data_IF_567475746650
#
_entry.id   IF_567475746650
#
_cell.length_a   1.000
_cell.length_b   1.000
_cell.length_c   1.000
_cell.angle_alpha   90.00
_cell.angle_beta   90.00
_cell.angle_gamma   90.00
#
_symmetry.space_group_name_H-M   'P 1'
#
loop_
_entity.id
_entity.type
_entity.pdbx_description
1 polymer ?
#
# COMPACT_ATOMS: atom_id res chain seq x y z
N UNK A 1 7.30 -9.79 4.79
CA UNK A 1 7.77 -8.42 3.94
C UNK A 1 8.66 -7.70 5.38
N UNK A 2 9.86 -6.86 5.45
CA UNK A 2 10.57 -6.68 6.50
C UNK A 2 11.34 -5.35 5.98
N UNK A 3 11.78 -4.61 6.30
CA UNK A 3 12.80 -3.04 6.02
C UNK A 3 14.15 -3.80 6.33
N UNK A 4 15.02 -2.95 6.09
CA UNK A 4 16.63 -2.85 6.43
C UNK A 4 16.82 -1.01 6.69
N UNK A 5 18.11 -1.19 7.52
CA UNK A 5 18.41 0.35 8.16
C UNK A 5 18.79 1.04 7.84
N UNK A 6 19.40 1.20 6.63
CA UNK A 6 20.12 2.00 5.71
C UNK A 6 20.08 1.90 4.45
N UNK A 7 21.31 3.19 3.68
CA UNK A 7 21.34 2.89 2.31
C UNK A 7 22.04 1.56 1.14
N UNK A 8 22.62 0.91 2.08
CA UNK A 8 23.38 -0.32 1.97
C UNK A 8 23.37 -1.64 2.52
N UNK A 9 22.97 -2.79 2.28
CA UNK A 9 22.79 -3.71 2.79
C UNK A 9 24.14 -4.30 3.92
N UNK A 10 23.91 -4.17 5.08
CA UNK A 10 25.12 -4.76 5.95
C UNK A 10 24.69 -6.06 5.99
N UNK A 11 25.84 -7.13 6.52
CA UNK A 11 26.35 -8.52 6.57
C UNK A 11 24.80 -9.48 7.39
N UNK A 12 24.22 -8.75 8.52
CA UNK A 12 22.91 -9.08 9.08
C UNK A 12 21.90 -8.69 8.60
N UNK A 13 21.67 -7.68 7.47
CA UNK A 13 20.77 -7.52 6.25
C UNK A 13 20.69 -8.92 5.54
N UNK A 14 21.75 -9.18 4.81
CA UNK A 14 22.31 -9.90 4.23
C UNK A 14 21.26 -11.49 4.67
N UNK A 15 21.86 -11.75 6.00
CA UNK A 15 21.49 -12.76 6.51
C UNK A 15 20.06 -12.90 6.47
N UNK A 16 19.57 -12.26 7.31
CA UNK A 16 18.17 -12.41 7.97
C UNK A 16 17.26 -12.22 6.00
N UNK A 17 17.32 -11.35 5.25
CA UNK A 17 17.13 -11.46 3.95
C UNK A 17 17.08 -12.90 2.86
N UNK A 18 17.74 -13.71 3.22
CA UNK A 18 18.14 -14.72 2.50
C UNK A 18 17.18 -15.94 3.69
N UNK A 19 16.74 -15.94 4.66
CA UNK A 19 15.61 -16.74 5.02
C UNK A 19 14.50 -17.04 3.72
N UNK A 20 13.85 -18.30 4.13
CA UNK A 20 13.35 -18.29 3.00
C UNK A 20 11.67 -17.67 2.96
N UNK A 21 11.07 -17.85 4.33
CA UNK A 21 10.02 -17.27 3.95
C UNK A 21 9.85 -15.51 4.14
N UNK A 22 11.03 -14.86 4.22
CA UNK A 22 11.47 -13.77 3.90
C UNK A 22 11.20 -13.32 2.19
N UNK A 23 9.68 -12.73 2.08
CA UNK A 23 9.30 -12.91 0.70
C UNK A 23 9.71 -11.33 0.00
N UNK A 24 9.82 -10.48 0.96
CA UNK A 24 10.28 -9.49 -0.06
C UNK A 24 10.52 -8.23 1.09
N UNK A 25 10.89 -6.87 0.86
CA UNK A 25 11.89 -6.01 1.72
C UNK A 25 10.58 -4.66 1.05
N UNK A 26 10.29 -3.80 2.46
CA UNK A 26 9.64 -2.40 2.07
C UNK A 26 10.97 -1.25 2.21
N UNK A 27 11.02 -0.48 1.67
CA UNK A 27 11.74 0.69 1.09
C UNK A 27 11.19 1.86 2.09
N UNK A 28 11.72 2.89 2.73
CA UNK A 28 11.84 3.84 3.39
C UNK A 28 12.90 4.97 3.01
N UNK A 29 12.21 6.36 3.66
CA UNK A 29 12.73 7.71 2.92
C UNK A 29 14.42 7.11 3.35
N UNK A 30 15.11 6.70 4.92
CA UNK A 30 16.08 6.07 5.23
C UNK A 30 17.20 5.16 4.20
N UNK A 31 16.21 4.70 3.19
CA UNK A 31 16.99 3.90 2.25
C UNK A 31 17.39 4.24 1.11
N UNK A 32 17.16 5.79 1.06
CA UNK A 32 17.14 6.38 -0.16
C UNK A 32 17.83 7.79 0.06
N UNK A 33 19.03 8.16 -0.82
CA UNK A 33 19.99 9.48 -0.33
C UNK A 33 20.08 9.71 -2.47
N UNK A 34 20.28 8.94 -3.31
CA UNK A 34 19.78 9.69 -4.70
C UNK A 34 19.57 8.33 -5.20
N UNK A 35 19.08 8.82 -6.35
CA UNK A 35 18.89 7.67 -7.62
C UNK A 35 20.26 6.52 -8.39
N UNK A 36 21.34 6.95 -8.21
CA UNK A 36 22.64 6.53 -7.62
C UNK A 36 22.36 5.22 -7.10
N UNK A 37 22.51 5.69 -5.73
CA UNK A 37 22.34 4.79 -4.66
C UNK A 37 21.60 4.04 -4.44
N UNK A 38 20.25 4.16 -4.76
CA UNK A 38 19.05 3.48 -4.73
C UNK A 38 19.27 2.35 -5.85
N UNK A 39 19.85 2.83 -7.04
CA UNK A 39 20.10 1.66 -8.02
C UNK A 39 21.18 0.43 -7.53
N UNK A 40 22.14 0.78 -6.82
CA UNK A 40 23.01 0.08 -6.07
C UNK A 40 22.37 -0.58 -5.12
N UNK A 41 21.67 0.05 -4.41
CA UNK A 41 20.85 -0.86 -3.23
C UNK A 41 19.92 -2.35 -4.03
N UNK A 42 19.10 -1.62 -4.65
CA UNK A 42 17.94 -2.23 -5.68
C UNK A 42 19.09 -4.22 -6.04
N UNK A 43 20.25 -3.26 -7.20
CA UNK A 43 21.20 -4.12 -7.22
C UNK A 43 21.95 -5.50 -6.69
N UNK A 44 21.80 -4.95 -5.50
CA UNK A 44 22.62 -5.73 -4.05
C UNK A 44 21.35 -6.55 -4.08
N UNK A 45 20.14 -6.24 -3.36
CA UNK A 45 19.03 -7.16 -2.92
C UNK A 45 18.64 -8.16 -4.15
N UNK A 46 18.87 -7.50 -5.50
CA UNK A 46 18.45 -8.59 -6.89
C UNK A 46 19.93 -9.64 -6.72
N UNK A 47 20.94 -9.37 -6.44
CA UNK A 47 22.06 -10.09 -6.53
C UNK A 47 22.03 -10.80 -5.24
N UNK A 48 21.72 -10.73 -4.23
CA UNK A 48 21.26 -11.74 -3.20
C UNK A 48 20.17 -12.68 -3.62
N UNK A 49 18.92 -12.06 -3.74
CA UNK A 49 17.36 -12.74 -3.87
C UNK A 49 17.11 -13.44 -5.08
N UNK A 50 17.56 -12.47 -6.10
CA UNK A 50 16.98 -12.80 -7.30
C UNK A 50 15.98 -12.01 -7.23
N UNK A 51 14.90 -12.34 -8.88
CA UNK A 51 13.71 -11.53 -9.47
C UNK A 51 13.15 -11.55 -8.57
N UNK A 52 12.28 -12.68 -8.15
CA UNK A 52 11.42 -13.90 -7.17
C UNK A 52 11.43 -13.23 -5.52
N UNK A 53 11.58 -11.65 -5.63
CA UNK A 53 11.77 -11.13 -4.19
C UNK A 53 10.93 -9.69 -4.37
N UNK A 54 10.07 -9.52 -3.16
CA UNK A 54 9.30 -8.28 -3.97
C UNK A 54 9.88 -6.86 -3.03
N UNK A 55 10.10 -6.08 -3.87
CA UNK A 55 10.49 -4.54 -3.56
C UNK A 55 9.62 -3.74 -3.10
N UNK A 56 9.33 -3.32 -2.66
CA UNK A 56 8.02 -2.15 -2.02
C UNK A 56 8.34 -0.60 -1.43
N UNK A 57 7.52 -0.42 -1.82
CA UNK A 57 7.68 0.97 -1.04
C UNK A 57 6.30 1.92 -0.92
N UNK A 58 6.41 2.62 0.04
CA UNK A 58 5.05 4.42 0.16
C UNK A 58 5.26 5.02 -0.70
N UNK A 59 5.12 4.83 -1.93
CA UNK A 59 5.19 6.51 -3.03
C UNK A 59 3.90 6.86 -3.78
N UNK A 60 3.18 6.84 -3.03
CA UNK A 60 1.30 7.63 -3.07
C UNK A 60 1.70 8.85 -4.15
N UNK A 61 2.30 9.85 -3.39
CA UNK A 61 2.29 11.34 -3.87
C UNK A 61 2.12 12.10 -2.74
N UNK A 62 2.36 13.38 -3.08
CA UNK A 62 2.44 14.43 -2.06
C UNK A 62 2.88 14.35 -0.52
N UNK A 63 2.59 14.35 0.36
CA UNK A 63 2.96 13.69 1.78
C UNK A 63 3.69 12.58 2.05
N UNK A 64 3.18 11.65 1.13
CA UNK A 64 3.70 10.56 0.99
C UNK A 64 4.43 9.48 0.14
N UNK A 65 6.05 10.36 -0.17
CA UNK A 65 6.56 9.69 -1.43
C UNK A 65 8.00 9.78 -0.71
N UNK A 66 8.26 8.33 -0.54
CA UNK A 66 9.56 8.21 -0.03
C UNK A 66 10.85 8.83 -0.74
N UNK A 67 10.92 8.60 -2.32
CA UNK A 67 12.15 9.27 -2.84
C UNK A 67 11.47 10.76 -3.31
N UNK A 68 12.31 11.50 -3.41
CA UNK A 68 11.98 13.15 -3.78
C UNK A 68 13.37 13.65 -4.75
N UNK A 69 14.16 14.05 -4.16
CA UNK A 69 15.24 14.33 -5.47
C UNK A 69 15.78 13.25 -6.71
N UNK A 70 15.44 13.92 -7.74
CA UNK A 70 15.35 12.51 -9.04
C UNK A 70 14.49 12.00 -9.27
N UNK A 71 12.87 12.21 -8.34
CA UNK A 71 11.51 11.24 -8.77
C UNK A 71 10.92 12.47 -8.86
N UNK A 72 9.95 12.59 -9.91
CA UNK A 72 8.71 13.23 -9.93
C UNK A 72 8.30 13.74 -8.87
N UNK A 73 7.72 15.09 -8.43
CA UNK A 73 7.03 15.67 -7.38
C UNK A 73 5.46 15.44 -7.52
N UNK A 74 5.51 14.35 -6.97
CA UNK A 74 3.84 13.80 -7.41
C UNK A 74 2.64 15.13 -6.29
N UNK A 75 1.72 15.26 -6.68
CA UNK A 75 0.54 15.86 -6.09
C UNK A 75 -0.20 14.99 -5.23
N UNK A 76 -0.57 15.36 -4.15
CA UNK A 76 -1.62 15.19 -3.15
C UNK A 76 -2.17 14.61 -4.18
N UNK A 77 -3.35 12.87 -3.56
CA UNK A 77 -4.21 12.71 -4.69
C UNK A 77 -5.32 13.76 -4.23
N UNK A 78 -5.18 14.31 -3.49
CA UNK A 78 -6.82 14.93 -3.16
C UNK A 78 -6.78 16.18 -4.45
N UNK A 79 -5.63 16.47 -4.62
CA UNK A 79 -5.60 17.75 -5.89
C UNK A 79 -6.12 17.32 -7.01
N UNK A 80 -6.07 16.02 -7.51
CA UNK A 80 -7.37 15.37 -8.73
C UNK A 80 -8.48 15.35 -8.67
N UNK A 81 -8.79 15.55 -7.40
CA UNK A 81 -10.84 15.79 -7.37
C UNK A 81 -10.73 17.39 -7.46
N UNK A 82 -10.09 18.27 -7.43
CA UNK A 82 -10.26 19.68 -7.36
C UNK A 82 -10.76 20.03 -9.01
N UNK A 83 -10.08 19.14 -9.54
CA UNK A 83 -9.84 19.63 -11.23
C UNK A 83 -11.40 19.02 -11.31
N UNK A 84 -12.09 18.17 -10.61
CA UNK A 84 -13.41 17.37 -11.11
C UNK A 84 -14.57 18.05 -11.91
N UNK A 85 -14.71 19.17 -11.25
CA UNK A 85 -15.97 20.06 -10.97
C UNK A 85 -15.78 20.91 -12.73
N UNK A 86 -14.50 21.12 -13.25
CA UNK A 86 -14.20 21.69 -14.50
C UNK A 86 -14.74 20.78 -15.85
N UNK A 87 -14.04 19.12 -15.38
CA UNK A 87 -14.19 18.24 -16.35
C UNK A 87 -13.39 17.43 -15.61
N UNK A 88 -14.34 15.99 -15.81
CA UNK A 88 -14.19 14.35 -14.91
C UNK A 88 -13.73 13.96 -16.03
N UNK A 89 -13.98 14.13 -18.01
CA UNK A 89 -13.28 12.76 -17.88
C UNK A 89 -10.93 13.47 -17.75
N UNK A 90 -11.36 14.37 -17.95
CA UNK A 90 -9.74 14.78 -18.16
C UNK A 90 -9.11 14.98 -16.32
N UNK A 91 -10.15 14.75 -15.32
CA UNK A 91 -9.47 14.30 -13.93
C UNK A 91 -9.36 13.23 -14.18
N UNK A 92 -9.92 12.26 -14.77
CA UNK A 92 -9.24 10.33 -14.68
C UNK A 92 -8.32 10.47 -15.86
N UNK A 93 -7.74 11.13 -16.54
CA UNK A 93 -6.87 10.81 -17.35
C UNK A 93 -5.64 11.97 -16.75
N UNK A 94 -6.05 12.40 -15.94
CA UNK A 94 -4.60 12.97 -15.35
C UNK A 94 -4.79 12.16 -13.87
N UNK A 95 -5.18 11.52 -13.35
CA UNK A 95 -5.31 10.32 -12.33
C UNK A 95 -4.27 8.71 -13.22
N UNK A 96 -4.73 8.61 -14.25
CA UNK A 96 -3.71 8.25 -15.19
C UNK A 96 -2.49 8.45 -15.16
N UNK A 97 -2.22 9.37 -16.07
CA UNK A 97 -1.14 10.36 -16.04
C UNK A 97 -0.35 9.94 -15.27
N UNK A 98 -0.49 10.55 -13.90
CA UNK A 98 -0.05 10.21 -12.50
C UNK A 98 0.41 8.67 -12.30
N UNK A 99 -0.68 7.81 -11.92
CA UNK A 99 -0.38 6.71 -11.36
C UNK A 99 0.53 5.72 -12.24
N UNK A 100 0.61 6.08 -14.04
CA UNK A 100 1.62 5.61 -15.01
C UNK A 100 2.77 6.29 -14.38
N UNK A 101 3.12 7.70 -14.38
CA UNK A 101 4.36 8.06 -14.02
C UNK A 101 4.76 7.72 -12.59
N UNK A 102 4.06 7.33 -11.46
CA UNK A 102 4.60 7.20 -10.41
C UNK A 102 5.13 5.56 -10.58
N UNK A 103 4.31 4.69 -11.53
CA UNK A 103 4.67 3.25 -11.72
C UNK A 103 5.78 3.04 -11.88
N UNK A 104 5.96 4.00 -13.14
CA UNK A 104 7.09 3.93 -14.34
C UNK A 104 8.45 3.53 -13.50
N UNK A 105 8.52 5.28 -12.80
CA UNK A 105 9.55 5.88 -11.66
C UNK A 105 9.90 4.58 -11.55
N UNK A 106 9.03 4.03 -10.28
CA UNK A 106 9.32 2.89 -9.51
C UNK A 106 10.26 1.66 -10.12
N UNK A 107 9.73 1.30 -11.40
CA UNK A 107 9.81 0.20 -12.21
C UNK A 107 11.42 0.26 -12.83
N UNK A 108 11.50 1.83 -13.27
CA UNK A 108 13.04 2.04 -14.00
C UNK A 108 14.39 1.40 -12.41
N UNK A 109 13.95 2.05 -11.73
CA UNK A 109 14.78 1.31 -10.42
C UNK A 109 14.27 -0.54 -10.11
N UNK A 110 13.51 -1.25 -10.77
CA UNK A 110 12.86 -2.24 -10.45
C UNK A 110 12.35 -2.40 -9.03
N UNK A 111 11.76 -1.55 -8.45
CA UNK A 111 10.60 -2.16 -7.19
C UNK A 111 9.42 -2.49 -8.11
N UNK A 112 8.72 -3.30 -7.17
CA UNK A 112 7.88 -4.07 -7.68
C UNK A 112 6.28 -3.65 -7.70
N UNK A 113 6.17 -2.79 -5.96
CA UNK A 113 5.15 -2.73 -6.01
C UNK A 113 5.33 -0.91 -5.25
N UNK A 114 4.34 0.26 -5.56
CA UNK A 114 3.81 0.97 -4.09
C UNK A 114 2.99 0.67 -3.87
N UNK A 115 2.54 0.87 -2.68
CA UNK A 115 1.14 0.54 -1.45
C UNK A 115 0.26 1.69 -2.18
N UNK A 116 -0.20 1.86 -3.07
CA UNK A 116 -0.97 2.65 -3.70
C UNK A 116 -2.16 1.84 -4.97
N UNK A 117 -3.41 2.63 -4.83
CA UNK A 117 -3.73 3.28 -4.36
C UNK A 117 -4.50 3.51 -2.53
N UNK A 118 -4.52 4.68 -2.31
CA UNK A 118 -5.79 5.33 -1.15
C UNK A 118 -6.54 5.10 -1.59
N UNK A 119 -7.62 4.22 -0.93
CA UNK A 119 -9.65 4.01 -1.36
C UNK A 119 -9.84 4.56 0.01
N UNK A 120 -9.13 5.59 1.03
CA UNK A 120 -9.88 5.99 2.23
C UNK A 120 -10.83 7.17 1.28
N UNK A 121 -11.77 7.14 1.77
CA UNK A 121 -12.67 8.91 1.63
C UNK A 121 -11.59 9.73 2.48
N UNK A 122 -11.55 11.31 2.08
CA UNK A 122 -11.08 12.28 2.84
C UNK A 122 -12.42 12.29 4.38
N UNK A 123 -12.07 12.40 5.42
CA UNK A 123 -12.88 13.12 6.77
C UNK A 123 -11.67 13.55 7.36
N UNK A 124 -12.25 13.02 8.90
CA UNK A 124 -11.59 13.96 10.03
C UNK A 124 -10.49 13.24 10.36
N UNK A 125 -9.83 11.97 9.94
CA UNK A 125 -8.50 11.70 9.70
C UNK A 125 -7.30 12.27 9.06
N UNK A 126 -6.60 13.03 10.36
CA UNK A 126 -5.37 13.29 10.22
C UNK A 126 -4.47 12.50 9.30
N UNK A 127 -4.61 11.44 9.44
CA UNK A 127 -3.04 10.26 8.72
C UNK A 127 -3.80 9.72 7.37
N UNK A 128 -5.26 10.33 7.12
CA UNK A 128 -5.75 10.19 5.59
C UNK A 128 -5.29 11.69 5.02
N UNK A 129 -6.12 12.66 5.37
CA UNK A 129 -6.08 13.55 5.07
C UNK A 129 -6.61 13.53 3.26
N UNK A 130 -4.96 14.56 2.82
CA UNK A 130 -5.05 14.91 1.57
C UNK A 130 -4.19 13.79 0.85
N UNK A 131 -4.15 12.19 1.62
CA UNK A 131 -3.68 11.54 0.61
C UNK A 131 -5.65 10.80 -0.27
N UNK A 132 -5.99 10.66 0.46
CA UNK A 132 -7.31 10.27 0.22
C UNK A 132 -7.85 11.04 -1.19
N UNK A 133 -8.17 11.11 -2.36
CA UNK A 133 -8.31 11.38 -3.46
C UNK A 133 -10.30 12.11 -2.98
N UNK A 134 -10.60 11.89 -2.65
CA UNK A 134 -11.77 12.91 -1.89
C UNK A 134 -12.70 12.55 -0.95
N UNK A 135 -13.39 13.48 -0.27
CA UNK A 135 -14.60 12.89 0.35
C UNK A 135 -15.69 12.11 0.13
N UNK A 136 -16.13 12.20 -1.61
CA UNK A 136 -17.16 11.60 -2.20
C UNK A 136 -16.80 9.91 -2.40
N UNK A 137 -17.46 8.71 -2.36
CA UNK A 137 -17.11 7.54 -2.32
C UNK A 137 -17.37 7.43 -4.33
N UNK A 138 -17.98 8.26 -5.41
CA UNK A 138 -18.06 7.97 -6.50
C UNK A 138 -16.74 8.76 -7.18
N UNK A 139 -15.91 9.77 -6.55
CA UNK A 139 -15.21 10.63 -7.20
C UNK A 139 -13.83 9.36 -6.66
N UNK A 140 -13.53 8.85 -5.62
CA UNK A 140 -12.18 8.28 -5.24
C UNK A 140 -12.18 6.93 -6.33
N UNK A 141 -13.87 6.17 -5.88
CA UNK A 141 -13.85 5.38 -7.05
C UNK A 141 -13.17 5.57 -8.47
N UNK A 142 -13.74 6.15 -8.85
CA UNK A 142 -13.15 6.86 -10.28
C UNK A 142 -11.64 7.17 -10.54
N UNK A 143 -11.32 8.20 -9.67
CA UNK A 143 -10.12 9.01 -9.70
C UNK A 143 -9.15 7.35 -9.52
N UNK A 144 -9.62 6.71 -8.56
CA UNK A 144 -8.35 5.51 -7.99
C UNK A 144 -8.34 4.26 -9.13
N UNK A 145 -9.71 4.00 -9.72
CA UNK A 145 -9.66 3.43 -11.22
C UNK A 145 -8.88 3.77 -11.80
N UNK A 146 -8.65 5.38 -12.50
CA UNK A 146 -7.95 5.52 -13.95
C UNK A 146 -6.58 5.67 -13.31
N UNK A 147 -6.41 5.80 -11.85
CA UNK A 147 -4.34 5.54 -11.29
C UNK A 147 -4.16 4.23 -11.57
N UNK A 148 -4.93 3.34 -10.90
CA UNK A 148 -4.78 1.69 -11.24
C UNK A 148 -4.40 1.45 -12.06
N UNK A 149 -5.50 1.73 -13.36
CA UNK A 149 -4.99 1.56 -14.76
C UNK A 149 -3.65 2.05 -15.64
N UNK A 150 -3.31 3.17 -14.91
CA UNK A 150 -1.62 4.05 -15.39
C UNK A 150 -1.11 2.87 -14.48
N UNK A 151 -0.78 2.85 -12.98
CA UNK A 151 -0.04 1.54 -12.96
C UNK A 151 -0.10 0.70 -13.44
N UNK A 152 -1.08 -0.31 -13.81
CA UNK A 152 -1.24 -1.38 -14.26
C UNK A 152 -0.49 -1.39 -15.91
N UNK A 153 -0.86 -0.17 -16.81
CA UNK A 153 -0.23 0.11 -17.70
C UNK A 153 1.55 0.14 -18.08
N UNK A 154 1.58 1.22 -16.57
CA UNK A 154 3.73 0.68 -16.48
C UNK A 154 3.96 -0.33 -15.95
N UNK A 155 2.88 -1.55 -15.78
CA UNK A 155 3.34 -2.64 -15.55
C UNK A 155 3.64 -3.48 -14.02
N UNK A 156 3.07 -2.48 -12.90
CA UNK A 156 3.00 -2.32 -11.62
C UNK A 156 1.57 -2.86 -11.16
N UNK A 157 1.29 -3.71 -10.15
CA UNK A 157 0.09 -4.10 -9.71
C UNK A 157 -0.06 -3.08 -8.31
N UNK A 158 -1.21 -2.88 -8.22
CA UNK A 158 -2.10 -2.19 -7.08
C UNK A 158 -2.24 -3.06 -5.60
N UNK A 159 -2.49 -1.80 -5.03
CA UNK A 159 -2.50 -2.44 -3.77
C UNK A 159 -3.74 -1.32 -2.55
N UNK A 160 -4.88 -1.56 -2.97
CA UNK A 160 -5.75 -1.12 -2.29
C UNK A 160 -6.11 -0.48 -0.57
N UNK A 161 -6.02 0.44 0.23
CA UNK A 161 -5.82 0.76 1.32
C UNK A 161 -6.55 1.48 2.00
N UNK A 162 -7.01 2.02 3.19
CA UNK A 162 -6.54 0.86 4.09
C UNK A 162 -8.44 0.30 4.76
N UNK A 163 -8.19 -1.01 3.95
CA UNK A 163 -9.65 -1.68 4.26
C UNK A 163 -10.34 -2.13 5.44
N UNK A 164 -11.33 -1.22 5.97
CA UNK A 164 -12.46 -1.16 5.52
C UNK A 164 -12.70 0.73 4.77
N UNK A 165 -11.81 1.17 5.45
CA UNK A 165 -11.63 2.61 5.19
C UNK A 165 -11.09 3.44 7.01
N UNK A 166 -9.93 4.15 6.88
CA UNK A 166 -9.33 4.74 7.63
C UNK A 166 -9.72 6.57 8.19
N UNK A 167 -10.65 6.82 6.82
CA UNK A 167 -10.64 8.25 6.49
C UNK A 167 -11.59 9.40 7.84
N UNK A 168 -12.59 8.76 8.67
CA UNK A 168 -13.21 9.02 9.46
C UNK A 168 -12.45 8.93 10.89
N UNK A 169 -11.37 8.19 11.37
CA UNK A 169 -11.05 8.41 12.67
C UNK A 169 -9.53 9.30 13.15
N UNK A 170 -10.05 10.04 14.04
CA UNK A 170 -9.02 11.11 14.19
C UNK A 170 -7.49 10.68 14.90
N UNK A 171 -8.17 9.57 15.86
CA UNK A 171 -6.63 8.98 16.77
C UNK A 171 -5.44 8.46 15.35
N UNK A 172 -4.33 9.44 15.52
CA UNK A 172 -3.16 8.67 15.12
C UNK A 172 -2.74 7.10 15.28
N UNK A 173 -3.20 6.22 14.33
CA UNK A 173 -3.08 4.38 14.43
C UNK A 173 -1.66 4.70 15.19
N UNK A 174 -0.69 5.42 14.83
CA UNK A 174 1.01 5.08 15.42
C UNK A 174 0.72 5.29 16.52
N UNK A 175 0.31 6.14 17.49
CA UNK A 175 0.01 6.76 18.85
C UNK A 175 -0.85 6.34 19.68
N UNK A 176 -2.45 5.63 19.21
CA UNK A 176 -3.28 5.24 19.91
C UNK A 176 -3.87 4.23 18.94
N UNK A 177 -4.86 2.99 19.88
CA UNK A 177 -5.62 2.44 18.79
C UNK A 177 -7.04 3.13 18.37
N UNK A 178 -6.73 3.38 17.09
CA UNK A 178 -8.01 4.11 16.43
C UNK A 178 -9.45 3.44 16.72
N UNK A 179 -10.16 3.93 17.23
CA UNK A 179 -11.52 3.44 17.22
C UNK A 179 -12.54 4.00 16.22
N UNK A 180 -13.69 3.14 15.08
CA UNK A 180 -14.62 3.65 14.58
C UNK A 180 -16.24 3.63 15.37
N UNK A 181 -16.79 4.31 15.60
CA UNK A 181 -18.23 3.64 16.60
C UNK A 181 -19.66 4.01 15.10
N UNK A 182 -19.05 3.78 14.14
CA UNK A 182 -19.85 3.97 13.36
C UNK A 182 -20.63 2.20 13.25
N UNK A 183 -21.75 2.20 12.83
CA UNK A 183 -22.30 1.21 12.32
C UNK A 183 -22.03 0.48 11.19
N UNK A 184 -21.99 -0.73 11.23
CA UNK A 184 -21.94 -1.41 9.54
C UNK A 184 -22.48 -0.62 8.64
N UNK A 185 -23.72 -0.89 8.48
CA UNK A 185 -24.39 -0.02 7.50
C UNK A 185 -24.06 1.33 7.09
N UNK A 186 -23.26 2.22 8.05
CA UNK A 186 -22.67 3.83 7.56
C UNK A 186 -21.41 3.25 6.57
N UNK A 187 -20.83 2.55 7.05
CA UNK A 187 -19.33 2.43 6.84
C UNK A 187 -19.48 1.48 5.03
N UNK A 188 -20.26 1.03 5.26
CA UNK A 188 -21.12 -0.26 4.43
C UNK A 188 -21.32 0.62 2.95
N UNK A 189 -22.15 1.41 2.99
CA UNK A 189 -23.05 3.01 2.39
C UNK A 189 -21.89 4.25 1.91
N UNK A 190 -20.56 3.85 2.69
CA UNK A 190 -19.65 4.90 2.71
C UNK A 190 -18.40 4.56 2.46
N UNK A 191 -17.74 4.08 3.42
CA UNK A 191 -16.30 4.08 3.49
C UNK A 191 -15.96 2.56 2.79
N UNK A 192 -16.66 1.41 2.65
CA UNK A 192 -16.90 0.42 1.34
C UNK A 192 -16.58 0.65 0.33
N UNK A 193 -18.06 1.33 -0.01
CA UNK A 193 -18.26 1.67 -1.54
C UNK A 193 -16.71 1.18 -2.59
N UNK A 194 -15.93 2.38 -2.04
CA UNK A 194 -14.67 2.01 -3.36
C UNK A 194 -14.14 0.66 -3.31
N UNK A 195 -13.53 -0.12 -2.02
CA UNK A 195 -13.67 -1.14 -2.14
C UNK A 195 -13.96 -1.98 -2.89
N UNK A 196 -15.58 -2.21 -2.40
CA UNK A 196 -16.35 -3.08 -3.41
C UNK A 196 -16.51 -2.71 -4.88
N UNK A 197 -16.66 -1.70 -5.36
CA UNK A 197 -16.77 -1.11 -6.59
C UNK A 197 -15.33 -2.00 -7.56
N UNK A 198 -14.02 -1.49 -6.82
CA UNK A 198 -12.60 -1.85 -7.19
C UNK A 198 -12.43 -3.36 -7.07
N UNK A 199 -12.84 -3.98 -5.80
CA UNK A 199 -12.59 -5.24 -5.50
C UNK A 199 -12.07 -6.37 -6.49
N UNK A 200 -12.36 -6.59 -7.40
CA UNK A 200 -12.01 -7.53 -8.85
C UNK A 200 -10.81 -6.51 -10.02
N UNK A 201 -10.40 -5.77 -9.57
CA UNK A 201 -9.49 -5.48 -10.45
C UNK A 201 -7.91 -4.55 -9.08
N UNK A 202 -8.59 -4.35 -7.77
CA UNK A 202 -7.12 -5.19 -6.97
C UNK A 202 -6.25 -5.77 -7.18
N UNK A 203 -5.28 -6.34 -6.94
CA UNK A 203 -4.10 -7.23 -6.80
C UNK A 203 -3.69 -7.60 -5.47
N UNK A 204 -4.16 -6.53 -4.48
CA UNK A 204 -3.69 -6.80 -3.22
C UNK A 204 -4.66 -5.70 -2.44
N UNK A 205 -5.08 -5.66 -1.36
CA UNK A 205 -5.68 -4.61 -0.55
C UNK A 205 -4.55 -5.08 0.96
N UNK A 206 -4.53 -4.03 2.06
CA UNK A 206 -4.31 -4.10 2.92
C UNK A 206 -5.13 -3.15 3.76
N UNK A 207 -5.49 -4.23 5.14
CA UNK A 207 -6.80 -3.30 5.86
C UNK A 207 -5.60 -2.36 6.83
N UNK A 208 -6.97 -1.52 7.47
CA UNK A 208 -6.89 -0.99 8.62
C UNK A 208 -6.38 -1.27 10.05
N UNK A 209 -5.43 -1.13 10.67
CA UNK A 209 -5.31 -0.95 12.01
C UNK A 209 -6.26 -0.36 12.80
N UNK A 210 -7.76 -0.40 12.67
CA UNK A 210 -8.66 0.05 13.09
C UNK A 210 -9.77 -0.69 13.61
N UNK A 211 -10.15 -0.53 14.96
CA UNK A 211 -11.52 -0.97 15.92
C UNK A 211 -12.79 -0.53 14.96
N UNK A 212 -13.55 -1.08 14.72
CA UNK A 212 -14.78 -0.71 13.82
C UNK A 212 -15.59 -1.36 15.21
N UNK A 213 -15.98 -0.73 16.14
CA UNK A 213 -16.60 -0.81 17.66
C UNK A 213 -17.92 -1.66 17.66
N UNK A 214 -18.93 -0.99 17.09
CA UNK A 214 -20.23 -1.52 16.55
C UNK A 214 -20.78 -2.83 15.23
N UNK A 215 -19.39 -3.02 15.17
CA UNK A 215 -19.40 -4.95 13.69
C UNK A 215 -18.03 -5.37 14.44
N UNK A 216 -17.10 -5.20 15.00
CA UNK A 216 -16.04 -6.21 15.32
C UNK A 216 -14.98 -5.77 16.69
N UNK A 217 -14.74 -6.50 17.33
CA UNK A 217 -14.10 -6.05 18.51
C UNK A 217 -12.62 -6.13 18.17
N UNK A 218 -12.39 -6.38 17.25
CA UNK A 218 -10.61 -6.65 16.59
C UNK A 218 -10.55 -5.41 15.62
N UNK A 219 -9.13 -4.94 15.16
CA UNK A 219 -8.74 -4.27 14.37
C UNK A 219 -9.04 -5.08 12.81
N UNK A 220 -9.92 -4.48 11.71
CA UNK A 220 -9.97 -5.22 10.35
C UNK A 220 -8.80 -5.77 10.14
N UNK A 221 -7.75 -5.67 10.41
CA UNK A 221 -6.46 -6.56 9.75
C UNK A 221 -6.19 -7.88 11.04
N UNK A 222 -7.14 -8.44 11.99
CA UNK A 222 -6.86 -9.32 12.69
C UNK A 222 -8.39 -9.56 13.01
N UNK A 223 -9.10 -9.31 12.15
CA UNK A 223 -10.72 -9.93 12.14
C UNK A 223 -11.22 -10.63 10.92
N UNK A 224 -11.47 -11.82 10.73
CA UNK A 224 -12.30 -12.70 10.42
C UNK A 224 -13.60 -12.44 9.60
N UNK A 225 -14.24 -12.07 10.47
CA UNK A 225 -15.26 -11.19 9.69
C UNK A 225 -14.97 -9.71 9.19
N UNK A 226 -14.11 -8.88 9.00
CA UNK A 226 -13.59 -7.89 8.43
C UNK A 226 -12.80 -8.70 6.88
N UNK A 227 -12.33 -9.97 6.82
CA UNK A 227 -10.77 -10.38 5.98
C UNK A 227 -12.00 -11.20 5.08
N UNK A 228 -12.52 -12.11 5.76
CA UNK A 228 -13.14 -13.24 5.31
C UNK A 228 -14.94 -12.72 5.20
N UNK A 229 -15.14 -12.64 5.31
CA UNK A 229 -16.97 -12.41 5.74
C UNK A 229 -17.19 -11.06 4.74
N UNK A 230 -16.79 -10.02 5.06
CA UNK A 230 -16.92 -8.73 4.30
C UNK A 230 -15.87 -8.83 2.64
N UNK A 231 -14.37 -8.67 3.03
CA UNK A 231 -13.76 -8.53 1.99
C UNK A 231 -13.82 -9.98 0.83
N UNK A 232 -13.37 -11.42 1.46
CA UNK A 232 -13.68 -11.95 0.41
C UNK A 232 -14.81 -12.52 -0.12
N UNK A 233 -16.31 -12.45 0.99
CA UNK A 233 -17.47 -13.03 0.46
C UNK A 233 -18.59 -11.81 -0.40
N UNK A 234 -18.25 -10.96 0.36
CA UNK A 234 -19.11 -9.51 0.24
C UNK A 234 -18.89 -8.91 -0.87
N UNK A 235 -17.31 -8.30 -0.85
CA UNK A 235 -16.73 -7.80 -1.78
C UNK A 235 -15.95 -8.57 -2.54
N UNK A 236 -16.26 -9.71 -3.05
CA UNK A 236 -15.96 -10.84 -3.82
C UNK A 236 -14.25 -10.78 -4.14
N UNK A 237 -13.92 -10.30 -3.52
CA UNK A 237 -12.14 -9.96 -3.26
C UNK A 237 -10.95 -11.17 -3.11
N UNK A 238 -10.31 -11.78 -4.45
CA UNK A 238 -9.91 -13.02 -5.19
C UNK A 238 -8.35 -12.68 -4.75
N UNK A 239 -7.65 -11.30 -4.86
CA UNK A 239 -6.34 -11.14 -4.82
C UNK A 239 -5.52 -11.49 -3.57
N UNK A 240 -4.44 -10.59 -3.46
CA UNK A 240 -3.92 -10.71 -2.01
C UNK A 240 -4.13 -9.90 -0.68
N UNK A 241 -3.99 -10.20 0.61
CA UNK A 241 -4.26 -9.58 1.43
C UNK A 241 -2.77 -9.34 2.44
N UNK A 242 -2.66 -8.06 2.34
CA UNK A 242 -0.86 -8.23 3.13
C UNK A 242 -1.72 -6.96 4.03
N UNK A 243 -0.98 -7.80 5.39
CA UNK A 243 -1.18 -6.75 6.43
C UNK A 243 -0.96 -5.52 6.50
N UNK A 244 -0.95 -4.61 7.47
CA UNK A 244 -0.57 -3.40 7.88
C UNK A 244 0.70 -3.57 8.73
N UNK A 245 1.71 -2.72 8.55
CA UNK A 245 3.19 -2.88 10.03
C UNK A 245 2.60 -3.47 11.32
N UNK A 246 3.00 -4.85 11.63
CA UNK A 246 2.80 -5.40 13.00
C UNK A 246 3.31 -4.75 14.00
N UNK A 247 4.43 -3.89 13.95
CA UNK A 247 4.47 -3.32 15.32
C UNK A 247 4.12 -1.90 15.20
N UNK A 248 2.70 -1.24 14.52
CA UNK A 248 2.20 -0.15 14.77
C UNK A 248 1.53 -0.46 16.38
N UNK A 249 1.49 0.95 17.02
CA UNK A 249 0.85 0.98 18.27
C UNK A 249 -0.82 0.45 18.39
N UNK A 250 -1.56 0.80 16.85
CA UNK A 250 -3.04 -0.46 16.64
C UNK A 250 -3.15 -1.39 16.66
N UNK A 251 -1.75 -1.82 16.26
CA UNK A 251 -1.68 -3.69 16.08
C UNK A 251 -1.34 -3.79 17.97
N UNK A 252 -1.32 -3.10 18.60
CA UNK A 252 -0.61 -3.68 20.27
C UNK A 252 -1.78 -4.85 21.04
N UNK A 253 -2.87 -4.88 20.77
CA UNK A 253 -3.86 -5.13 21.05
C UNK A 253 -3.87 -6.51 21.34
N UNK A 254 -3.60 -7.51 20.37
CA UNK A 254 -3.10 -8.77 20.04
C UNK A 254 -1.91 -9.26 21.03
N UNK A 255 -1.60 -8.50 21.47
CA UNK A 255 -0.11 -8.81 22.23
C UNK A 255 1.13 -8.52 21.64
N UNK A 256 2.35 -9.36 21.77
CA UNK A 256 3.74 -9.25 20.68
C UNK A 256 3.98 -9.37 19.54
N UNK A 257 4.43 -9.21 18.40
CA UNK A 257 4.96 -9.11 17.49
C UNK A 257 4.55 -10.13 16.71
N UNK A 258 5.39 -11.87 16.79
CA UNK A 258 4.63 -13.23 17.16
C UNK A 258 3.31 -13.25 17.09
N UNK A 259 2.31 -12.77 18.31
CA UNK A 259 1.11 -13.16 18.48
C UNK A 259 0.39 -11.99 16.96
N UNK A 260 0.67 -11.26 17.16
CA UNK A 260 0.11 -10.16 15.90
C UNK A 260 -0.04 -10.95 14.38
N UNK A 261 1.25 -11.33 14.40
CA UNK A 261 1.39 -11.81 12.94
C UNK A 261 0.55 -13.33 12.95
N UNK A 262 0.72 -14.03 14.10
CA UNK A 262 -0.40 -15.53 14.02
C UNK A 262 -2.09 -14.89 13.94
N UNK A 263 -2.08 -13.88 14.26
CA UNK A 263 -3.56 -13.08 14.16
C UNK A 263 -4.01 -13.29 13.27
N UNK A 264 -3.08 -12.00 12.39
CA UNK A 264 -3.51 -11.69 11.18
C UNK A 264 -3.45 -12.60 10.30
N UNK A 265 -2.46 -13.63 10.52
CA UNK A 265 -2.33 -14.78 9.47
C UNK A 265 -3.69 -15.79 9.81
N UNK A 266 -4.11 -15.96 10.81
CA UNK A 266 -5.52 -16.65 10.83
C UNK A 266 -6.69 -15.62 10.57
N UNK A 267 -6.56 -14.49 10.57
CA UNK A 267 -7.58 -13.68 10.15
C UNK A 267 -7.88 -13.73 8.43
N UNK A 268 -6.63 -14.22 8.13
CA UNK A 268 -6.52 -14.36 6.63
C UNK A 268 -5.33 -13.80 5.57
N UNK A 269 -4.69 -12.58 6.33
CA UNK A 269 -3.44 -12.07 5.68
C UNK A 269 -2.24 -13.15 4.95
N UNK A 270 -1.70 -12.67 3.81
CA UNK A 270 -0.95 -14.03 3.30
C UNK A 270 0.19 -13.07 3.60
N UNK A 271 0.42 -12.02 3.36
CA UNK A 271 1.92 -11.71 3.45
C UNK A 271 1.56 -10.60 4.60
N UNK A 272 2.91 -10.74 5.32
CA UNK A 272 2.61 -9.75 7.02
C UNK A 272 3.79 -8.86 7.11
N UNK A 273 3.78 -7.82 7.28
CA UNK A 273 4.90 -6.71 7.35
C UNK A 273 5.14 -6.44 8.93
N UNK A 274 6.69 -6.49 8.79
CA UNK A 274 7.17 -6.44 10.20
C UNK A 274 8.28 -5.30 9.90
N UNK A 275 8.57 -3.97 10.38
CA UNK A 275 9.18 -3.07 9.83
C UNK A 275 9.59 -2.53 11.01
N UNK A 276 10.62 -2.07 11.05
CA UNK A 276 11.65 -0.82 12.05
C UNK A 276 11.84 -1.89 13.01
N UNK A 277 12.02 -3.21 13.56
CA UNK A 277 12.83 -4.07 14.40
C UNK A 277 13.10 -5.36 13.44
N UNK A 278 14.31 -5.48 13.31
CA UNK A 278 14.98 -6.69 13.22
C UNK A 278 14.53 -7.77 14.07
N UNK A 279 14.73 -8.14 15.53
CA UNK A 279 14.74 -8.83 16.56
C UNK A 279 13.01 -9.18 16.26
N UNK A 280 12.48 -8.45 16.10
CA UNK A 280 10.49 -8.26 16.24
C UNK A 280 10.56 -9.72 14.92
N UNK A 281 11.12 -9.67 13.69
CA UNK A 281 10.81 -10.12 12.55
C UNK A 281 11.42 -11.04 12.95
N UNK A 282 12.52 -11.38 12.94
CA UNK A 282 13.28 -13.07 13.40
C UNK A 282 12.56 -13.76 14.24
N UNK A 283 11.69 -12.78 15.29
CA UNK A 283 10.73 -14.14 15.95
C UNK A 283 9.60 -14.51 15.24
N UNK A 284 8.91 -13.66 13.90
CA UNK A 284 8.11 -13.97 13.83
C UNK A 284 8.34 -15.11 12.59
N UNK A 285 9.90 -15.13 12.08
CA UNK A 285 10.33 -16.54 11.59
C UNK A 285 10.69 -17.62 12.01
N UNK A 286 11.28 -17.46 13.25
CA UNK A 286 10.62 -18.54 14.14
C UNK A 286 10.05 -19.26 14.69
N UNK A 287 9.08 -18.71 14.44
CA UNK A 287 7.55 -18.84 14.53
C UNK A 287 6.58 -19.44 13.67
N UNK A 288 6.99 -19.47 12.44
CA UNK A 288 6.23 -20.05 11.55
C UNK A 288 5.38 -20.99 11.83
N UNK A 289 4.09 -20.71 11.45
CA UNK A 289 2.93 -22.28 11.39
C UNK A 289 3.11 -23.04 10.18
N UNK A 290 3.19 -24.29 10.39
CA UNK A 290 3.43 -25.10 9.20
C UNK A 290 2.50 -24.45 8.02
N UNK A 291 2.59 -24.14 6.59
CA UNK A 291 2.25 -23.77 5.64
C UNK A 291 0.76 -24.32 5.56
N UNK A 292 -0.07 -23.36 6.14
CA UNK A 292 -1.68 -22.95 5.64
C UNK A 292 -1.91 -22.46 4.30
N UNK A 293 -0.79 -21.41 3.89
CA UNK A 293 -0.62 -21.28 2.65
C UNK A 293 -1.01 -21.71 1.51
N UNK A 294 -2.19 -21.80 1.14
CA UNK A 294 -3.03 -22.27 -0.18
C UNK A 294 -2.09 -21.89 -1.31
N UNK A 295 -1.84 -20.90 -1.63
CA UNK A 295 -0.73 -20.07 -2.59
C UNK A 295 0.57 -19.58 -2.78
N UNK A 296 1.42 -18.79 -3.09
CA UNK A 296 2.62 -18.02 -3.24
C UNK A 296 2.23 -16.83 -3.41
N UNK A 297 1.67 -16.36 -2.67
CA UNK A 297 1.05 -15.19 -2.28
C UNK A 297 1.90 -13.79 -2.92
N UNK A 298 3.54 -13.93 -2.59
CA UNK A 298 4.26 -12.73 -3.53
C UNK A 298 4.43 -13.48 -5.19
N UNK A 299 4.46 -14.60 -5.59
CA UNK A 299 4.20 -14.60 -6.89
C UNK A 299 3.10 -13.95 -7.52
N UNK A 300 1.88 -13.81 -6.40
CA UNK A 300 0.69 -13.32 -7.46
C UNK A 300 1.49 -11.57 -7.86
N UNK A 301 2.14 -10.92 -7.26
CA UNK A 301 2.21 -9.22 -6.79
C UNK A 301 3.21 -9.04 -7.74
N UNK A 302 3.96 -9.94 -8.51
CA UNK A 302 5.13 -9.65 -9.42
C UNK A 302 4.35 -8.75 -10.33
N UNK A 303 4.84 -7.21 -11.25
CA UNK A 303 4.37 -6.98 -12.27
C UNK A 303 4.34 -7.30 -13.62
N UNK A 304 4.24 -7.14 -14.54
CA UNK A 304 4.62 -7.15 -16.06
C UNK A 304 5.74 -6.55 -16.07
N UNK A 305 6.50 -7.37 -16.99
CA UNK A 305 7.70 -6.28 -17.25
C UNK A 305 7.73 -4.94 -17.61
N UNK A 306 8.18 -4.13 -17.29
CA UNK A 306 8.11 -2.23 -17.42
C UNK A 306 9.06 -2.34 -19.16
N UNK A 307 8.10 -1.83 -19.67
CA UNK A 307 8.67 -1.58 -20.88
C UNK A 307 8.48 -0.07 -21.25
N UNK A 308 9.91 1.65 -21.34
CA UNK A 308 9.47 2.75 -21.46
C UNK A 308 8.84 3.01 -22.75
N UNK A 309 7.90 3.92 -21.89
CA UNK A 309 7.03 4.24 -23.37
C UNK A 309 7.19 6.17 -23.21
N UNK A 310 8.34 6.26 -24.02
CA UNK A 310 8.63 7.73 -23.88
C UNK A 310 7.83 8.70 -24.29
N UNK A 311 6.41 8.42 -25.02
CA UNK A 311 5.42 9.06 -25.12
C UNK A 311 4.27 9.35 -23.85
N UNK A 312 4.17 8.53 -23.82
CA UNK A 312 3.42 8.21 -22.38
C UNK A 312 4.00 9.06 -20.88
N UNK A 313 5.38 8.70 -21.08
CA UNK A 313 6.32 9.58 -20.14
C UNK A 313 5.99 10.89 -20.28
N UNK A 314 6.22 11.88 -21.92
CA UNK A 314 6.40 13.37 -21.84
C UNK A 314 4.99 13.03 -21.67
N UNK A 315 3.85 12.81 -21.87
CA UNK A 315 2.25 13.27 -21.55
C UNK A 315 2.02 13.53 -19.87
N UNK A 316 2.66 12.42 -19.17
CA UNK A 316 2.77 11.89 -17.91
C UNK A 316 2.88 13.32 -16.79
N UNK A 317 4.29 13.55 -17.59
CA UNK A 317 5.36 15.16 -17.16
C UNK A 317 4.72 16.36 -17.74
N UNK A 318 3.73 16.29 -18.56
CA UNK A 318 2.85 17.44 -19.48
C UNK A 318 1.88 17.57 -17.92
N UNK A 319 0.67 16.46 -18.08
CA UNK A 319 0.20 16.51 -16.76
C UNK A 319 0.39 17.10 -15.57
N UNK A 320 1.83 16.27 -15.14
CA UNK A 320 2.28 16.63 -13.76
C UNK A 320 2.74 18.50 -13.72
N UNK A 321 3.36 19.13 -14.78
CA UNK A 321 3.74 20.43 -14.92
C UNK A 321 1.94 21.20 -14.12
N UNK A 322 1.10 21.05 -14.14
CA UNK A 322 -0.24 21.62 -14.60
C UNK A 322 -0.23 21.51 -12.88
N UNK A 323 -0.16 20.66 -11.82
CA UNK A 323 -0.08 20.59 -10.39
C UNK A 323 0.95 20.81 -9.52
N UNK A 324 2.02 21.63 -10.65
CA UNK A 324 3.15 22.11 -10.05
C UNK A 324 3.65 23.53 -9.36
N UNK A 325 2.51 24.64 -10.10
CA UNK A 325 1.97 25.67 -9.95
C UNK A 325 1.14 25.78 -9.06
N UNK A 326 0.68 24.78 -7.93
CA UNK A 326 0.03 25.06 -6.76
C UNK A 326 0.52 24.88 -5.43
N UNK A 327 2.00 24.02 -5.81
CA UNK A 327 2.40 23.97 -4.06
C UNK A 327 2.91 24.58 -3.70
#
# INVERSE_FOLDING_TARGET
MIDIAGLSLTDEDKEVLQHTDVKGLILFSRNYASPQQLRQLIDEIRTLRGTNFLITVDHEGGRVQRFREGFSALPPMAALAERWGGNTEQAKQDAYDLGWLMAAELRMFDIDLSYAPVLDLMGESTVIGNRAFSAHPLQVEQLASAFMQGMAAAGMRCVGKHFPGHGTVVADSHIDIPIDDRSFASIQHHDLTPFKALASRLDAVMPAHVIYSEVDPLPAGFSPFWLQQVLRQECQFEGVIISDDLLMEGARVVGDVPARARAAYEAGAELLLVCNNRKAAMGVLELAPAPLARRDAAALLFGKAFQEDLAQKQQSLATLAQYSEKV
#
